data_IF_849831311795
#
_entry.id   IF_849831311795
#
_cell.length_a   1.000
_cell.length_b   1.000
_cell.length_c   1.000
_cell.angle_alpha   90.00
_cell.angle_beta   90.00
_cell.angle_gamma   90.00
#
_symmetry.space_group_name_H-M   'P 1'
#
loop_
_entity.id
_entity.type
_entity.pdbx_description
1 polymer ?
#
# COMPACT_ATOMS: atom_id res chain seq x y z
N UNK A 1 24.18 9.59 -2.00
CA UNK A 1 23.71 9.19 -1.46
C UNK A 1 23.05 8.55 -1.66
N UNK A 2 23.22 8.82 -1.76
CA UNK A 2 22.73 8.30 -1.91
C UNK A 2 22.73 7.79 -1.55
N UNK A 3 23.24 8.05 -2.15
CA UNK A 3 22.04 7.34 -2.01
C UNK A 3 22.19 6.95 -1.52
N UNK A 4 22.44 6.97 -2.05
CA UNK A 4 22.37 6.63 -2.01
C UNK A 4 22.06 5.89 -2.08
N UNK A 5 21.86 6.51 -2.03
CA UNK A 5 22.05 5.35 -2.12
C UNK A 5 21.68 4.92 -2.31
N UNK A 6 21.95 4.75 -2.86
CA UNK A 6 21.50 4.52 -3.24
C UNK A 6 21.36 4.05 -3.28
N UNK A 7 21.51 3.50 -3.65
CA UNK A 7 21.58 2.93 -3.84
C UNK A 7 20.98 2.86 -4.44
N UNK A 8 21.29 2.35 -4.45
CA UNK A 8 20.71 2.27 -4.33
C UNK A 8 21.22 1.78 -5.21
N UNK A 9 21.94 2.05 -5.08
CA UNK A 9 21.33 2.30 -6.14
C UNK A 9 21.75 2.13 -6.58
N UNK A 10 21.60 1.97 -6.48
CA UNK A 10 22.17 1.23 -7.81
C UNK A 10 21.52 1.87 -8.19
N UNK A 11 21.41 1.81 -8.73
CA UNK A 11 20.55 1.85 -9.23
C UNK A 11 19.82 2.36 -10.33
N UNK A 12 19.14 2.81 -10.12
CA UNK A 12 18.45 3.35 -11.19
C UNK A 12 18.34 4.51 -11.86
N UNK A 13 18.61 4.38 -13.26
CA UNK A 13 18.99 5.53 -13.94
C UNK A 13 17.42 6.15 -14.25
N UNK A 14 16.34 5.56 -14.43
CA UNK A 14 15.46 6.16 -14.97
C UNK A 14 14.37 6.39 -13.98
N UNK A 15 14.24 6.13 -13.05
CA UNK A 15 13.64 6.15 -11.73
C UNK A 15 14.05 6.41 -10.42
N UNK A 16 13.37 7.26 -9.51
CA UNK A 16 13.82 7.98 -8.29
C UNK A 16 13.25 6.84 -7.45
N UNK A 17 13.73 6.20 -6.05
CA UNK A 17 13.23 5.74 -4.99
C UNK A 17 11.52 5.79 -5.02
N UNK A 18 11.18 4.97 -4.60
CA UNK A 18 9.40 5.61 -4.50
C UNK A 18 9.31 5.20 -3.19
N UNK A 19 8.48 6.59 -2.49
CA UNK A 19 8.03 7.12 -1.49
C UNK A 19 6.17 6.48 -1.30
N UNK A 20 6.71 5.70 0.27
CA UNK A 20 4.94 5.28 0.61
C UNK A 20 4.58 5.87 1.95
N UNK A 21 3.34 6.56 1.79
CA UNK A 21 3.14 6.87 3.04
C UNK A 21 1.64 6.69 3.07
N UNK A 22 0.83 6.89 4.22
CA UNK A 22 -0.50 6.72 4.46
C UNK A 22 -1.10 8.18 4.08
N UNK A 23 -2.45 7.89 4.03
CA UNK A 23 -3.63 8.78 3.63
C UNK A 23 -4.62 8.63 4.13
N UNK A 24 -5.15 9.80 5.08
CA UNK A 24 -6.44 9.56 5.63
C UNK A 24 -7.26 10.14 5.12
N UNK A 25 -8.56 9.36 4.15
CA UNK A 25 -9.67 10.06 3.54
C UNK A 25 -11.25 10.08 4.53
N UNK A 26 -11.19 11.51 4.48
CA UNK A 26 -12.78 11.40 5.22
C UNK A 26 -14.15 11.21 4.21
N UNK A 27 -14.83 10.26 3.96
CA UNK A 27 -16.27 10.51 3.53
C UNK A 27 -17.40 11.14 4.49
N UNK A 28 -17.49 12.00 3.32
CA UNK A 28 -19.19 13.34 3.27
C UNK A 28 -19.70 13.00 2.89
N UNK A 29 -21.37 12.49 3.17
CA UNK A 29 -22.34 12.74 2.23
C UNK A 29 -23.31 13.92 3.13
N UNK A 30 -23.78 14.50 2.24
CA UNK A 30 -25.01 15.49 1.99
C UNK A 30 -24.48 16.61 3.36
N UNK A 31 -23.14 17.06 3.60
CA UNK A 31 -22.64 17.74 4.76
C UNK A 31 -22.79 17.06 5.73
N UNK A 32 -22.45 16.01 5.57
CA UNK A 32 -22.39 15.12 6.94
C UNK A 32 -21.39 14.27 7.04
N UNK A 33 -20.45 13.88 7.99
CA UNK A 33 -19.16 13.27 8.30
C UNK A 33 -19.27 11.43 8.38
N UNK A 34 -19.39 10.85 7.60
CA UNK A 34 -19.80 8.93 7.69
C UNK A 34 -18.22 8.77 8.30
N UNK A 35 -17.52 8.93 8.22
CA UNK A 35 -16.06 8.02 8.82
C UNK A 35 -14.70 8.82 8.21
N UNK A 36 -13.49 7.63 8.52
CA UNK A 36 -12.40 7.98 7.80
C UNK A 36 -11.79 6.87 7.34
N UNK A 37 -11.08 6.34 6.16
CA UNK A 37 -11.19 5.42 5.73
C UNK A 37 -9.13 5.80 5.30
N UNK A 38 -8.68 4.50 5.15
CA UNK A 38 -7.03 4.70 5.31
C UNK A 38 -6.37 4.36 3.54
N UNK A 39 -5.58 4.76 3.22
CA UNK A 39 -4.97 4.56 1.83
C UNK A 39 -3.54 4.17 2.31
N UNK A 40 -2.87 3.66 1.44
CA UNK A 40 -1.37 3.44 1.39
C UNK A 40 -1.25 4.11 -0.03
N UNK A 41 -0.18 4.64 -0.18
CA UNK A 41 0.11 5.37 -1.84
C UNK A 41 1.62 5.17 -1.58
N UNK A 42 1.85 4.89 -3.30
CA UNK A 42 3.35 4.53 -3.37
C UNK A 42 3.45 5.28 -4.61
N UNK A 43 4.08 6.26 -4.46
CA UNK A 43 4.59 7.57 -5.24
C UNK A 43 6.37 7.42 -5.72
N UNK A 44 6.07 7.34 -6.82
CA UNK A 44 7.31 7.21 -8.01
C UNK A 44 7.58 7.93 -9.21
N UNK A 45 8.77 8.29 -9.81
CA UNK A 45 8.92 8.90 -10.96
C UNK A 45 9.27 7.58 -11.91
N UNK A 46 8.68 7.47 -13.26
CA UNK A 46 9.38 6.84 -14.25
C UNK A 46 9.39 7.83 -15.76
N UNK A 47 10.67 7.28 -15.93
CA UNK A 47 10.79 8.60 -17.40
C UNK A 47 10.31 10.04 -16.99
N UNK A 48 10.61 10.36 -15.72
CA UNK A 48 10.55 11.79 -15.40
C UNK A 48 8.80 11.83 -15.31
N UNK A 49 8.16 10.92 -15.33
CA UNK A 49 6.72 11.02 -15.27
C UNK A 49 6.48 10.50 -13.57
N UNK A 50 5.55 11.50 -12.67
CA UNK A 50 5.51 11.42 -11.29
C UNK A 50 4.15 10.17 -11.69
N UNK A 51 3.68 8.63 -10.43
CA UNK A 51 2.92 7.83 -10.87
C UNK A 51 3.16 7.58 -9.31
N UNK A 52 1.31 7.20 -9.34
CA UNK A 52 0.97 6.82 -7.99
C UNK A 52 0.09 5.38 -8.11
N UNK A 53 0.46 4.62 -7.02
CA UNK A 53 -0.29 3.15 -6.72
C UNK A 53 -0.88 3.32 -5.71
N UNK A 54 -2.50 3.15 -5.58
CA UNK A 54 -2.68 3.38 -3.74
C UNK A 54 -3.39 1.65 -3.81
N UNK A 55 -3.54 1.39 -2.68
CA UNK A 55 -3.88 0.20 -1.68
C UNK A 55 -4.95 0.92 -0.35
N UNK A 56 -5.97 0.10 -0.68
CA UNK A 56 -7.36 0.42 0.37
C UNK A 56 -7.03 -0.15 1.28
N UNK A 57 -6.64 0.60 2.50
CA UNK A 57 -6.78 -0.06 4.13
C UNK A 57 -7.48 -0.14 4.73
N UNK A 58 -8.88 0.77 4.40
CA UNK A 58 -9.62 0.23 4.99
C UNK A 58 -9.56 1.49 6.46
N UNK A 59 -9.96 0.27 7.51
CA UNK A 59 -10.18 0.60 9.13
C UNK A 59 -8.24 1.01 9.52
N UNK A 60 -7.96 0.08 8.49
CA UNK A 60 -6.53 0.22 9.63
C UNK A 60 -5.58 1.67 9.20
N UNK A 61 -4.97 1.86 10.26
CA UNK A 61 -4.33 3.11 9.99
C UNK A 61 -2.82 2.75 9.46
N UNK A 62 -2.00 1.72 9.51
CA UNK A 62 -0.77 1.56 9.22
C UNK A 62 -0.76 0.04 7.98
N UNK A 63 0.12 -0.02 7.87
CA UNK A 63 0.17 -1.06 7.11
C UNK A 63 0.31 -2.29 7.45
N UNK A 64 1.02 -2.41 8.42
CA UNK A 64 1.50 -3.56 9.60
C UNK A 64 0.22 -4.11 10.00
N UNK A 65 -0.76 -3.14 10.70
CA UNK A 65 -2.25 -3.57 10.71
C UNK A 65 -3.15 -4.11 10.04
N UNK A 66 -3.02 -3.60 8.46
CA UNK A 66 -4.15 -4.22 7.61
C UNK A 66 -2.60 -5.41 7.29
N UNK A 67 -2.10 -5.77 6.91
CA UNK A 67 -1.27 -6.97 6.69
C UNK A 67 -1.34 -7.78 7.57
N UNK A 68 -1.46 -7.47 8.99
CA UNK A 68 -1.64 -8.49 10.51
C UNK A 68 -3.19 -9.35 10.01
N UNK A 69 -3.63 -7.96 10.03
CA UNK A 69 -5.49 -8.48 9.89
C UNK A 69 -5.80 -9.52 9.05
N UNK A 70 -5.43 -9.18 7.82
CA UNK A 70 -6.01 -9.28 6.36
C UNK A 70 -5.20 -11.04 5.99
N UNK A 71 -3.97 -11.44 7.07
CA UNK A 71 -3.71 -12.69 6.60
C UNK A 71 -4.66 -13.39 7.95
N UNK A 72 -5.38 -12.96 9.04
CA UNK A 72 -6.40 -13.39 9.92
C UNK A 72 -7.20 -13.82 8.74
N UNK A 73 -7.79 -12.72 7.89
CA UNK A 73 -8.90 -12.67 7.06
C UNK A 73 -8.95 -13.76 6.50
N UNK A 74 -7.81 -13.84 5.32
CA UNK A 74 -7.80 -14.71 4.35
C UNK A 74 -7.99 -16.54 4.81
N UNK A 75 -7.47 -16.63 6.51
CA UNK A 75 -7.71 -17.83 6.88
C UNK A 75 -9.11 -18.27 6.60
N UNK A 76 -9.78 -17.52 7.14
CA UNK A 76 -11.29 -17.50 7.28
C UNK A 76 -12.12 -17.64 5.90
N UNK A 77 -11.56 -16.65 4.78
CA UNK A 77 -12.08 -16.47 3.70
C UNK A 77 -11.82 -18.15 2.79
N UNK A 78 -10.68 -18.62 3.12
CA UNK A 78 -10.08 -19.75 2.41
C UNK A 78 -11.28 -20.75 1.92
N UNK A 79 -12.17 -21.10 3.18
CA UNK A 79 -12.71 -22.14 2.82
C UNK A 79 -14.43 -21.66 2.47
N UNK A 80 -14.58 -20.52 3.13
CA UNK A 80 -16.23 -19.44 2.96
C UNK A 80 -16.07 -19.33 1.66
N UNK A 81 -15.56 -18.11 1.07
CA UNK A 81 -14.99 -17.29 0.15
C UNK A 81 -13.72 -17.03 -0.51
N UNK A 82 -13.57 -17.89 -1.77
CA UNK A 82 -12.45 -18.78 -1.94
C UNK A 82 -11.88 -17.46 -2.93
N UNK A 83 -13.04 -16.61 -3.53
CA UNK A 83 -12.54 -15.36 -4.72
C UNK A 83 -11.97 -14.63 -3.98
N UNK A 84 -12.92 -14.06 -2.94
CA UNK A 84 -12.38 -12.98 -1.70
C UNK A 84 -11.34 -13.32 -1.37
N UNK A 85 -10.75 -14.49 -0.76
CA UNK A 85 -9.32 -14.68 -0.39
C UNK A 85 -8.15 -14.66 -1.39
N UNK A 86 -8.63 -14.96 -2.67
CA UNK A 86 -7.77 -14.55 -3.43
C UNK A 86 -7.54 -13.37 -3.43
N UNK A 87 -8.60 -12.38 -4.13
CA UNK A 87 -8.22 -10.93 -4.14
C UNK A 87 -7.76 -10.25 -3.00
N UNK A 88 -7.97 -10.73 -1.62
CA UNK A 88 -7.40 -9.89 -0.46
C UNK A 88 -5.76 -10.54 -0.36
N UNK A 89 -5.73 -11.51 -0.98
CA UNK A 89 -4.49 -12.31 -0.89
C UNK A 89 -3.37 -11.48 -1.80
N UNK A 90 -4.26 -10.91 -2.91
CA UNK A 90 -2.96 -10.30 -4.03
C UNK A 90 -3.16 -8.61 -3.65
N UNK A 91 -4.16 -8.53 -2.63
CA UNK A 91 -3.42 -7.01 -2.39
C UNK A 91 -2.39 -6.98 -1.13
N UNK A 92 -2.65 -8.37 -0.12
CA UNK A 92 -2.07 -8.02 0.78
C UNK A 92 -0.22 -8.31 0.45
N UNK A 93 -0.25 -9.04 -0.79
CA UNK A 93 1.39 -9.25 -1.25
C UNK A 93 1.83 -8.12 -2.11
N UNK A 94 1.17 -7.37 -2.84
CA UNK A 94 1.43 -6.00 -3.13
C UNK A 94 1.36 -4.88 -2.02
N UNK A 95 1.35 -4.98 -0.73
CA UNK A 95 1.55 -4.09 0.53
C UNK A 95 2.81 -4.22 1.05
N UNK A 96 2.65 -5.71 1.00
CA UNK A 96 3.67 -6.44 1.61
C UNK A 96 5.08 -6.30 0.57
N UNK A 97 5.11 -6.09 -0.43
CA UNK A 97 6.40 -5.75 -1.31
C UNK A 97 6.26 -4.14 -1.15
N UNK A 98 5.37 -3.38 -0.81
CA UNK A 98 5.91 -1.99 -0.96
C UNK A 98 6.29 -1.91 0.25
N UNK A 99 6.07 -2.37 1.64
CA UNK A 99 6.84 -2.28 2.81
C UNK A 99 8.50 -2.36 2.70
N UNK A 100 8.64 -4.03 2.45
CA UNK A 100 9.70 -4.43 2.03
C UNK A 100 10.45 -3.87 0.65
N UNK A 101 10.07 -2.57 -0.20
CA UNK A 101 10.84 -1.52 -0.97
C UNK A 101 11.54 -0.42 0.07
N UNK A 102 10.56 -0.29 0.78
CA UNK A 102 10.78 0.70 1.99
C UNK A 102 11.73 0.28 2.81
N UNK A 103 11.93 -0.69 3.32
CA UNK A 103 12.46 -0.91 3.88
C UNK A 103 13.68 -0.91 3.54
N UNK A 104 13.92 -1.59 2.25
CA UNK A 104 15.07 -1.96 2.05
C UNK A 104 15.54 -0.84 0.86
#
# INVERSE_FOLDING_TARGET
MITDSAVSSINNKYYTQATIYIRAVNIERDGERYGTYYQAVRSYRERGKVKQEVVHLGEHQTADEALTAWEQEIVGLQTTRPKQAQKLQAKLERLREWTGEEQG
#
